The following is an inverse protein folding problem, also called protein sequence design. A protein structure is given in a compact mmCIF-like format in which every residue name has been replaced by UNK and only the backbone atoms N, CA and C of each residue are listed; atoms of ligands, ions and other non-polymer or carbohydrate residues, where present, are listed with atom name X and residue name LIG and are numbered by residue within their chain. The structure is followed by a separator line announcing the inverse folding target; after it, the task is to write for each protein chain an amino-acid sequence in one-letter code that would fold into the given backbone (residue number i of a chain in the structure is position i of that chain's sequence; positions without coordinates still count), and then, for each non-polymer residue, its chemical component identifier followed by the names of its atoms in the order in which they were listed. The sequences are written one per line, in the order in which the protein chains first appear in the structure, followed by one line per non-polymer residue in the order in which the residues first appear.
data_IF_181918138265
#
_entry.id   IF_181918138265
#
_cell.length_a   1.000
_cell.length_b   1.000
_cell.length_c   1.000
_cell.angle_alpha   90.00
_cell.angle_beta   90.00
_cell.angle_gamma   90.00
#
_symmetry.space_group_name_H-M   'P 1'
#
loop_
_entity.id
_entity.type
_entity.pdbx_description
1 polymer ?
#
# COMPACT_ATOMS: atom_id res chain seq x y z
N UNK A 1 -51.67 57.29 -9.48
CA UNK A 1 -50.63 56.86 -8.38
C UNK A 1 -50.75 55.66 -8.87
N UNK A 2 -50.16 54.53 -9.62
CA UNK A 2 -50.05 53.17 -8.93
C UNK A 2 -49.69 51.93 -10.23
N UNK A 3 -49.67 52.71 -11.68
CA UNK A 3 -49.09 51.32 -12.61
C UNK A 3 -47.81 51.73 -12.75
N UNK A 4 -46.92 52.31 -12.52
CA UNK A 4 -45.35 52.52 -12.72
C UNK A 4 -44.73 51.67 -11.41
N UNK A 5 -44.94 51.70 -10.50
CA UNK A 5 -44.23 50.49 -9.92
C UNK A 5 -44.46 49.13 -9.47
N UNK A 6 -45.36 48.66 -10.15
CA UNK A 6 -45.68 47.32 -10.66
C UNK A 6 -44.91 46.92 -11.75
N UNK A 7 -44.54 47.72 -12.42
CA UNK A 7 -43.51 47.53 -13.84
C UNK A 7 -42.26 47.00 -13.41
N UNK A 8 -41.88 48.35 -12.29
CA UNK A 8 -40.66 48.43 -11.56
C UNK A 8 -40.12 47.38 -10.97
N UNK A 9 -40.91 46.79 -10.15
CA UNK A 9 -40.69 45.78 -9.23
C UNK A 9 -40.54 44.34 -9.49
N UNK A 10 -41.55 43.99 -11.23
CA UNK A 10 -41.25 42.52 -11.95
C UNK A 10 -40.21 42.87 -12.72
N UNK A 11 -39.18 43.86 -13.13
CA UNK A 11 -38.02 43.88 -14.33
C UNK A 11 -36.49 43.43 -12.90
N UNK A 12 -37.23 43.94 -11.68
CA UNK A 12 -35.83 43.71 -10.76
C UNK A 12 -35.60 42.22 -10.51
N UNK A 13 -37.18 41.70 -10.29
CA UNK A 13 -36.97 40.15 -9.80
C UNK A 13 -36.82 39.54 -10.91
N UNK A 14 -36.85 39.62 -12.58
CA UNK A 14 -36.10 39.40 -13.51
C UNK A 14 -34.86 39.08 -13.48
N UNK A 15 -33.95 40.41 -12.91
CA UNK A 15 -32.83 40.46 -13.02
C UNK A 15 -32.32 39.86 -12.13
N UNK A 16 -32.88 39.77 -10.75
CA UNK A 16 -31.97 38.56 -9.67
C UNK A 16 -32.46 37.26 -9.80
N UNK A 17 -33.11 36.88 -10.80
CA UNK A 17 -33.39 35.58 -11.81
C UNK A 17 -31.82 34.85 -12.53
N UNK A 18 -32.03 35.87 -13.37
CA UNK A 18 -30.86 35.89 -13.41
C UNK A 18 -29.32 35.53 -13.48
N UNK A 19 -29.60 36.58 -12.32
CA UNK A 19 -27.87 36.30 -11.50
C UNK A 19 -27.75 35.11 -10.63
N UNK A 20 -28.98 34.35 -10.48
CA UNK A 20 -28.45 33.14 -9.97
C UNK A 20 -28.54 31.99 -10.72
N UNK A 21 -28.54 32.04 -12.16
CA UNK A 21 -27.75 31.22 -12.97
C UNK A 21 -26.55 30.53 -12.41
N UNK A 22 -26.85 29.54 -11.82
CA UNK A 22 -25.46 28.69 -11.16
C UNK A 22 -24.14 29.23 -11.73
N UNK A 23 -22.90 29.76 -11.46
CA UNK A 23 -21.89 29.50 -12.15
C UNK A 23 -21.94 27.77 -11.99
N UNK A 24 -21.84 27.23 -13.16
CA UNK A 24 -21.80 26.05 -13.53
C UNK A 24 -20.20 25.78 -13.35
N UNK A 25 -19.48 24.80 -12.95
CA UNK A 25 -17.92 24.60 -12.56
C UNK A 25 -17.36 24.84 -13.37
N UNK A 26 -16.92 25.67 -14.26
CA UNK A 26 -15.91 25.27 -15.84
C UNK A 26 -14.69 23.95 -15.24
N UNK A 27 -15.11 23.62 -16.70
CA UNK A 27 -14.66 21.78 -16.61
C UNK A 27 -13.37 22.18 -16.19
N UNK A 28 -13.09 21.56 -15.05
CA UNK A 28 -11.50 21.63 -14.96
C UNK A 28 -10.34 21.15 -15.93
N UNK A 29 -9.19 22.12 -16.25
CA UNK A 29 -8.36 21.41 -17.41
C UNK A 29 -7.90 20.72 -16.86
N UNK A 30 -8.50 19.55 -16.20
CA UNK A 30 -7.32 18.30 -15.66
C UNK A 30 -7.32 17.43 -16.35
N UNK A 31 -5.65 16.88 -16.73
CA UNK A 31 -4.78 17.20 -16.40
C UNK A 31 -4.29 17.84 -17.26
N UNK A 32 -3.24 18.99 -17.25
CA UNK A 32 -2.45 19.50 -17.96
C UNK A 32 -1.37 19.82 -18.10
N UNK A 33 -0.86 19.06 -16.88
CA UNK A 33 0.88 18.85 -16.46
C UNK A 33 1.27 17.78 -15.47
N UNK A 34 2.25 17.50 -15.33
CA UNK A 34 2.67 16.01 -14.93
C UNK A 34 1.86 15.50 -13.38
N UNK A 35 1.17 14.59 -13.61
CA UNK A 35 0.65 13.89 -12.10
C UNK A 35 2.51 13.01 -11.71
N UNK A 36 2.36 13.63 -10.44
CA UNK A 36 3.31 12.37 -9.58
C UNK A 36 2.64 11.31 -8.63
N UNK A 37 3.51 10.57 -8.52
CA UNK A 37 2.59 8.96 -8.33
C UNK A 37 4.49 8.88 -7.42
N UNK A 38 4.20 9.32 -6.01
CA UNK A 38 4.17 9.74 -4.73
C UNK A 38 4.41 8.47 -3.98
N UNK A 39 5.80 7.57 -3.62
CA UNK A 39 6.11 6.50 -3.23
C UNK A 39 6.64 6.67 -1.62
N UNK A 40 6.03 6.40 -0.83
CA UNK A 40 6.92 6.53 0.67
C UNK A 40 8.06 5.68 1.25
N UNK A 41 8.68 4.35 0.18
CA UNK A 41 9.65 3.44 0.02
C UNK A 41 10.56 3.92 -0.98
N UNK A 42 11.50 3.33 -0.53
CA UNK A 42 12.91 3.46 -1.44
C UNK A 42 13.14 3.05 -2.85
N UNK A 43 13.54 3.78 -3.92
CA UNK A 43 13.43 3.27 -5.29
C UNK A 43 14.20 1.63 -5.57
N UNK A 44 13.72 1.26 -6.42
CA UNK A 44 14.27 -0.39 -6.48
C UNK A 44 13.49 -1.31 -5.40
N UNK A 45 12.65 -1.08 -4.60
CA UNK A 45 11.62 -1.86 -4.01
C UNK A 45 10.53 -2.23 -4.82
N UNK A 46 9.37 -3.13 -4.33
CA UNK A 46 8.57 -3.78 -5.10
C UNK A 46 7.47 -2.79 -5.32
N UNK A 47 7.18 -1.94 -4.34
CA UNK A 47 6.27 -0.49 -4.61
C UNK A 47 6.58 0.38 -5.90
N UNK A 48 8.15 0.46 -6.27
CA UNK A 48 8.37 1.39 -7.05
C UNK A 48 8.66 0.76 -8.23
N UNK A 49 9.10 -0.69 -8.39
CA UNK A 49 9.38 -1.36 -9.53
C UNK A 49 7.75 -1.70 -10.10
N UNK A 50 6.72 -1.82 -9.75
CA UNK A 50 5.19 -2.11 -10.48
C UNK A 50 4.84 -0.82 -10.53
N UNK A 51 5.09 0.24 -9.64
CA UNK A 51 4.30 1.66 -10.25
C UNK A 51 5.27 1.82 -11.80
N UNK A 52 6.36 2.02 -11.55
CA UNK A 52 7.16 2.18 -12.74
C UNK A 52 6.92 0.55 -13.96
N UNK A 53 6.29 0.20 -14.00
CA UNK A 53 5.88 -0.83 -14.94
C UNK A 53 4.46 -0.02 -15.50
N UNK A 54 4.11 0.53 -14.65
CA UNK A 54 2.03 1.21 -15.35
C UNK A 54 2.63 2.65 -15.76
N UNK A 55 3.93 3.55 -15.59
CA UNK A 55 3.12 4.69 -15.06
C UNK A 55 3.40 5.54 -16.62
N UNK A 56 3.99 4.82 -17.93
CA UNK A 56 3.93 5.35 -19.27
C UNK A 56 2.57 5.09 -19.80
N UNK A 57 2.02 4.30 -19.82
CA UNK A 57 0.74 3.69 -19.78
C UNK A 57 -0.42 4.46 -19.26
N UNK A 58 -0.27 4.77 -17.87
CA UNK A 58 -0.92 5.84 -17.29
C UNK A 58 -1.15 6.61 -17.60
N UNK A 59 0.30 7.34 -18.08
CA UNK A 59 0.93 8.73 -18.65
C UNK A 59 -0.11 9.07 -20.01
N UNK A 60 -0.15 7.69 -21.34
CA UNK A 60 -0.82 7.60 -22.32
C UNK A 60 -2.51 8.70 -22.03
N UNK A 61 -2.86 7.33 -21.11
CA UNK A 61 -4.41 7.70 -20.80
C UNK A 61 -4.63 9.03 -20.00
N UNK A 62 -4.52 9.55 -19.30
CA UNK A 62 -4.17 10.76 -18.65
C UNK A 62 -3.52 11.95 -19.69
N UNK A 63 -3.25 11.92 -20.84
CA UNK A 63 -2.77 12.91 -21.71
C UNK A 63 -1.35 13.42 -21.36
N UNK A 64 -0.62 13.44 -20.03
CA UNK A 64 0.33 13.99 -19.59
C UNK A 64 1.03 12.85 -18.44
N UNK A 65 2.79 13.06 -18.61
CA UNK A 65 3.31 12.38 -18.01
C UNK A 65 3.09 11.99 -16.51
N UNK A 66 2.63 10.73 -16.09
CA UNK A 66 2.89 10.29 -14.82
C UNK A 66 4.09 9.94 -14.22
N UNK A 67 4.59 11.03 -13.28
CA UNK A 67 6.39 10.89 -12.72
C UNK A 67 6.22 10.22 -11.16
N UNK A 68 6.91 9.03 -11.14
CA UNK A 68 6.93 8.62 -10.06
C UNK A 68 8.05 9.18 -9.13
N UNK A 69 7.95 10.16 -7.83
CA UNK A 69 8.53 10.77 -6.98
C UNK A 69 8.58 9.66 -5.50
N UNK A 70 9.96 9.00 -5.07
CA UNK A 70 10.25 8.52 -3.73
C UNK A 70 10.47 9.68 -2.94
N UNK A 71 10.19 8.93 -2.02
CA UNK A 71 9.91 10.17 -0.39
C UNK A 71 10.11 9.15 0.69
N UNK A 72 10.88 8.44 0.85
CA UNK A 72 11.28 7.42 1.93
C UNK A 72 11.49 7.77 3.44
N UNK A 73 10.91 7.01 4.51
CA UNK A 73 11.03 7.39 5.90
C UNK A 73 10.04 6.92 6.81
N UNK A 74 10.39 6.47 7.78
CA UNK A 74 9.47 6.39 8.65
C UNK A 74 8.67 5.54 7.86
N UNK A 75 9.06 4.35 7.51
CA UNK A 75 8.12 2.53 7.10
C UNK A 75 6.83 3.30 6.02
N UNK A 76 7.19 4.62 5.30
CA UNK A 76 6.49 5.21 4.10
C UNK A 76 5.17 6.78 4.71
N UNK A 77 5.79 7.02 6.10
CA UNK A 77 4.81 8.26 6.45
C UNK A 77 6.13 9.26 5.92
N UNK A 78 6.70 9.71 5.71
CA UNK A 78 7.43 10.72 5.03
C UNK A 78 6.78 11.14 3.62
N UNK A 79 6.17 10.10 2.89
CA UNK A 79 5.30 10.63 1.54
C UNK A 79 4.14 10.60 1.95
N UNK A 80 3.50 9.86 2.42
CA UNK A 80 2.06 9.75 3.24
C UNK A 80 1.50 11.18 3.74
N UNK A 81 2.71 12.57 4.25
CA UNK A 81 2.45 13.55 5.25
C UNK A 81 2.82 14.60 4.28
N UNK A 82 4.03 14.09 2.83
CA UNK A 82 4.29 15.48 1.60
C UNK A 82 2.32 15.53 1.05
N UNK A 83 1.89 14.30 0.64
CA UNK A 83 0.71 13.98 -0.01
C UNK A 83 -0.29 14.84 0.72
N UNK A 84 -0.80 14.68 1.74
CA UNK A 84 -1.46 14.54 3.17
C UNK A 84 -1.93 16.48 2.96
N UNK A 85 -0.50 17.26 2.67
CA UNK A 85 -0.41 18.63 3.00
C UNK A 85 -0.21 19.50 1.64
N UNK A 86 -0.42 17.97 0.45
CA UNK A 86 -0.45 18.89 -0.59
C UNK A 86 -1.51 19.29 -0.96
N UNK A 87 -2.03 20.33 -2.46
CA UNK A 87 -2.95 20.72 -2.47
C UNK A 87 -4.27 19.67 -3.46
N UNK A 88 -5.00 19.71 -2.86
CA UNK A 88 -5.95 18.81 -3.28
C UNK A 88 -6.66 19.30 -4.88
N UNK A 89 -5.68 18.98 -5.42
CA UNK A 89 -5.63 19.40 -6.79
C UNK A 89 -5.57 17.94 -7.79
N UNK A 90 -5.33 16.79 -7.40
CA UNK A 90 -5.09 15.68 -8.15
C UNK A 90 -3.69 15.52 -8.96
N UNK A 91 -2.79 16.18 -8.66
CA UNK A 91 -1.19 16.31 -9.33
C UNK A 91 -0.25 15.34 -8.34
N UNK A 92 -0.74 15.66 -7.05
CA UNK A 92 0.32 14.73 -6.38
C UNK A 92 -0.98 13.33 -5.49
N UNK A 93 -0.36 12.32 -5.77
CA UNK A 93 -1.30 10.92 -5.42
C UNK A 93 -0.64 9.95 -4.50
N UNK A 94 -0.66 9.90 -3.52
CA UNK A 94 -0.11 8.40 -2.77
C UNK A 94 -0.11 6.90 -2.98
N UNK A 95 0.88 6.63 -3.46
CA UNK A 95 0.89 4.97 -3.60
C UNK A 95 0.68 4.89 -1.97
N UNK A 96 -0.50 3.97 -1.84
CA UNK A 96 -1.21 3.48 -0.44
C UNK A 96 -0.95 2.23 -0.13
N UNK A 97 -0.41 1.80 0.55
CA UNK A 97 -0.09 0.32 0.67
C UNK A 97 -0.78 -0.30 2.28
N UNK A 98 -0.93 -1.22 2.38
CA UNK A 98 -1.56 -1.70 3.82
C UNK A 98 -0.73 -1.13 4.63
N UNK A 99 0.58 -1.54 4.51
CA UNK A 99 1.46 -0.33 5.77
C UNK A 99 1.02 0.77 6.10
N UNK A 100 0.56 1.89 5.21
CA UNK A 100 0.03 2.59 6.35
C UNK A 100 -1.03 2.81 7.24
N UNK A 101 -2.05 1.67 6.83
CA UNK A 101 -2.91 0.94 7.74
C UNK A 101 -2.70 0.55 9.09
N UNK A 102 -1.78 -0.79 8.92
CA UNK A 102 -1.27 -1.44 9.90
C UNK A 102 -0.58 -0.11 10.48
N UNK A 103 0.16 0.58 10.44
CA UNK A 103 1.15 1.65 10.91
C UNK A 103 -0.23 2.80 11.93
N UNK A 104 -1.01 3.39 11.10
CA UNK A 104 -2.39 3.64 12.25
C UNK A 104 -3.36 2.79 12.67
N UNK A 105 -2.99 1.33 12.72
CA UNK A 105 -3.45 0.61 13.48
C UNK A 105 -2.75 0.25 15.02
N UNK A 106 -1.56 0.43 14.89
CA UNK A 106 -0.43 0.04 15.97
C UNK A 106 0.29 1.33 16.52
N UNK A 107 0.38 2.65 15.39
CA UNK A 107 0.69 3.52 16.69
C UNK A 107 -0.28 4.55 16.48
N UNK A 108 -0.71 5.03 17.49
CA UNK A 108 -1.53 6.14 18.29
C UNK A 108 -1.16 7.42 17.89
N UNK A 109 -0.30 7.68 17.70
CA UNK A 109 0.54 8.78 17.63
C UNK A 109 0.77 9.24 16.23
N UNK A 110 0.60 8.06 15.00
CA UNK A 110 0.71 8.52 14.06
C UNK A 110 -0.17 10.26 13.33
N UNK A 111 0.40 10.72 12.57
CA UNK A 111 0.45 12.21 12.24
C UNK A 111 -0.80 12.04 11.32
N UNK A 112 -0.90 11.07 10.48
CA UNK A 112 -1.86 10.86 9.27
C UNK A 112 -2.70 10.01 9.37
N UNK A 113 -3.83 10.47 9.26
CA UNK A 113 -5.04 9.47 9.22
C UNK A 113 -5.89 9.10 7.69
N UNK A 114 -5.63 7.82 7.96
CA UNK A 114 -5.38 7.19 6.26
C UNK A 114 -7.07 7.40 5.59
N UNK A 115 -7.68 7.34 6.53
CA UNK A 115 -9.47 7.63 6.32
C UNK A 115 -10.32 9.10 5.97
N UNK A 116 -9.20 9.86 6.84
CA UNK A 116 -9.95 11.30 6.61
C UNK A 116 -8.97 12.19 6.02
N UNK A 117 -7.48 12.11 5.53
CA UNK A 117 -6.84 12.86 5.11
C UNK A 117 -6.61 12.73 3.59
N UNK A 118 -7.10 11.35 3.27
CA UNK A 118 -7.28 11.12 1.53
C UNK A 118 -8.57 10.80 1.27
N UNK A 119 -8.54 10.75 -0.29
CA UNK A 119 -9.78 10.57 -1.36
C UNK A 119 -9.10 9.37 -1.55
N UNK A 120 -9.65 8.02 -2.02
CA UNK A 120 -9.50 6.58 -2.49
C UNK A 120 -9.64 6.84 -4.02
N UNK A 121 -8.83 6.10 -4.90
CA UNK A 121 -8.95 6.02 -6.31
C UNK A 121 -9.30 4.93 -6.79
N UNK A 122 -8.22 3.98 -6.76
CA UNK A 122 -7.89 2.60 -6.58
C UNK A 122 -7.61 1.39 -5.96
N UNK A 123 -7.77 0.27 -5.64
CA UNK A 123 -6.84 -0.83 -5.48
C UNK A 123 -6.06 -1.01 -6.37
N UNK A 124 -4.80 -1.28 -7.03
CA UNK A 124 -4.58 -1.98 -8.08
C UNK A 124 -3.68 -3.92 -8.01
N UNK A 125 -3.42 -4.26 -6.68
CA UNK A 125 -2.46 -5.16 -6.61
C UNK A 125 -2.56 -5.33 -5.55
N UNK A 126 -2.52 -7.01 -5.52
CA UNK A 126 -2.04 -7.61 -4.08
C UNK A 126 -0.89 -8.79 -3.93
N UNK A 127 -0.16 -8.50 -2.87
CA UNK A 127 1.23 -9.62 -3.26
C UNK A 127 1.24 -10.37 -1.78
N UNK A 128 1.68 -11.47 -2.40
CA UNK A 128 2.02 -12.20 -0.89
C UNK A 128 3.07 -12.01 -0.14
N UNK A 129 2.98 -12.01 1.43
CA UNK A 129 3.95 -12.00 1.94
C UNK A 129 4.60 -13.43 2.29
N UNK A 130 5.90 -13.24 2.44
CA UNK A 130 6.14 -14.59 3.23
C UNK A 130 7.32 -14.34 3.92
N UNK A 131 7.73 -15.59 4.83
CA UNK A 131 9.32 -15.98 5.35
C UNK A 131 10.34 -16.29 4.74
N UNK A 132 11.08 -15.51 4.77
CA UNK A 132 12.81 -15.70 3.93
C UNK A 132 13.96 -16.25 5.09
N UNK A 133 14.96 -16.87 4.33
CA UNK A 133 15.60 -16.94 5.12
C UNK A 133 17.30 -16.93 3.91
N UNK A 134 18.38 -16.96 4.24
CA UNK A 134 19.31 -17.33 3.43
C UNK A 134 19.28 -18.90 2.74
N UNK A 135 19.86 -19.16 1.26
CA UNK A 135 19.80 -20.13 0.67
C UNK A 135 20.68 -21.57 1.79
N UNK A 136 21.52 -21.15 1.76
CA UNK A 136 22.56 -22.41 2.95
C UNK A 136 22.11 -22.25 4.36
N UNK A 137 21.04 -21.42 5.18
CA UNK A 137 20.54 -21.10 6.46
C UNK A 137 20.81 -22.60 6.71
N UNK A 138 20.88 -23.04 8.39
CA UNK A 138 20.47 -23.76 8.67
C UNK A 138 19.27 -24.15 9.34
N UNK A 139 18.18 -23.36 8.95
CA UNK A 139 16.85 -23.67 8.87
C UNK A 139 15.99 -24.21 7.58
N UNK A 140 15.75 -25.21 7.58
CA UNK A 140 15.41 -25.93 6.60
C UNK A 140 13.97 -25.76 6.72
N UNK A 141 12.95 -25.56 7.67
CA UNK A 141 11.61 -25.24 7.79
C UNK A 141 11.10 -24.54 8.85
N UNK A 142 10.07 -23.92 8.82
CA UNK A 142 9.39 -22.57 9.52
C UNK A 142 9.77 -23.48 10.97
N UNK A 143 9.32 -24.69 11.16
CA UNK A 143 9.56 -25.21 12.68
C UNK A 143 10.49 -25.21 13.37
N UNK A 144 11.60 -25.40 12.31
CA UNK A 144 13.13 -25.58 12.73
C UNK A 144 13.46 -24.39 13.70
N UNK A 145 13.39 -23.17 12.83
CA UNK A 145 12.95 -21.50 12.95
C UNK A 145 12.06 -21.44 14.67
N UNK A 146 11.09 -22.05 14.68
CA UNK A 146 10.23 -21.78 15.80
C UNK A 146 10.73 -22.16 16.84
N UNK A 147 11.26 -23.47 16.67
CA UNK A 147 11.84 -24.66 18.06
C UNK A 147 13.18 -23.95 18.33
N UNK A 148 13.81 -23.43 17.76
CA UNK A 148 14.70 -22.58 17.48
C UNK A 148 14.58 -20.85 18.70
N UNK A 149 13.68 -20.64 17.95
CA UNK A 149 13.47 -19.23 18.73
C UNK A 149 12.70 -19.76 19.99
N UNK A 150 12.04 -20.68 20.45
CA UNK A 150 11.32 -21.32 21.81
C UNK A 150 12.90 -21.24 22.66
N UNK A 151 13.71 -22.15 22.36
CA UNK A 151 14.70 -22.60 23.12
C UNK A 151 15.60 -21.51 23.27
N UNK A 152 15.99 -20.60 22.62
CA UNK A 152 16.76 -19.60 22.46
C UNK A 152 16.40 -18.23 22.47
N UNK A 153 15.60 -17.38 23.46
CA UNK A 153 15.44 -16.22 23.81
C UNK A 153 16.07 -15.36 23.02
N UNK A 154 15.33 -14.46 22.50
CA UNK A 154 15.92 -13.32 21.42
C UNK A 154 17.14 -13.22 21.11
N UNK A 155 17.76 -14.41 20.60
CA UNK A 155 18.76 -14.81 19.96
C UNK A 155 18.76 -14.34 18.15
N UNK A 156 17.78 -15.01 17.72
CA UNK A 156 17.33 -14.58 16.53
C UNK A 156 16.66 -12.71 15.84
N UNK A 157 17.66 -12.70 14.82
CA UNK A 157 16.79 -11.29 14.46
C UNK A 157 16.09 -11.67 12.99
N UNK A 158 15.05 -10.69 13.46
CA UNK A 158 14.11 -10.84 12.14
C UNK A 158 14.34 -9.45 11.46
N UNK A 159 14.03 -9.25 10.10
CA UNK A 159 14.17 -8.28 9.17
C UNK A 159 12.51 -8.06 8.75
N UNK A 160 12.56 -6.55 8.51
CA UNK A 160 11.73 -6.06 7.68
C UNK A 160 11.74 -4.91 6.70
N UNK A 161 10.98 -4.71 6.02
CA UNK A 161 11.19 -3.22 5.08
C UNK A 161 10.95 -2.26 6.09
N UNK A 162 10.65 -1.47 7.41
CA UNK A 162 10.45 -0.85 8.09
C UNK A 162 9.66 -1.08 9.31
N UNK A 163 9.70 -0.33 10.13
CA UNK A 163 8.80 -0.03 11.16
C UNK A 163 7.16 0.53 10.83
N UNK A 164 6.25 -0.79 11.17
CA UNK A 164 5.10 -0.26 10.30
C UNK A 164 4.84 -0.82 9.14
N UNK A 165 5.78 -1.69 8.13
CA UNK A 165 5.88 -2.57 7.18
C UNK A 165 4.77 -3.41 7.29
N UNK A 166 4.31 -3.84 6.47
CA UNK A 166 3.28 -5.51 6.21
C UNK A 166 4.31 -6.57 6.77
N UNK A 167 5.69 -6.70 6.64
CA UNK A 167 6.47 -7.32 7.15
C UNK A 167 6.91 -7.14 8.41
N UNK A 168 6.79 -6.20 9.30
CA UNK A 168 6.94 -5.93 10.95
C UNK A 168 5.93 -6.19 11.27
N UNK A 169 5.01 -5.98 10.63
CA UNK A 169 3.40 -7.01 11.45
C UNK A 169 2.94 -7.87 11.61
N UNK A 170 3.78 -8.53 10.35
CA UNK A 170 3.31 -10.32 10.04
C UNK A 170 4.64 -10.36 10.95
N UNK A 171 5.51 -10.14 10.91
CA UNK A 171 6.61 -10.86 11.88
C UNK A 171 6.41 -11.11 13.59
N UNK A 172 6.03 -9.56 13.50
CA UNK A 172 5.29 -9.66 14.91
C UNK A 172 3.70 -10.26 15.75
N UNK A 173 3.04 -10.42 14.44
CA UNK A 173 1.36 -11.74 14.88
C UNK A 173 2.52 -13.19 14.60
N UNK A 174 3.48 -13.60 13.55
CA UNK A 174 4.30 -14.67 14.09
C UNK A 174 4.78 -14.86 15.44
N UNK A 175 5.34 -14.08 15.69
CA UNK A 175 6.00 -14.35 17.03
C UNK A 175 4.46 -14.20 18.14
N UNK A 176 3.52 -13.76 18.30
CA UNK A 176 2.55 -13.34 18.69
C UNK A 176 2.03 -14.95 19.10
N UNK A 177 1.60 -15.61 17.14
CA UNK A 177 0.64 -17.36 17.30
C UNK A 177 2.02 -17.99 17.54
N UNK A 178 3.29 -17.88 17.59
CA UNK A 178 3.61 -18.90 17.73
C UNK A 178 4.86 -19.65 18.97
N UNK A 179 4.34 -18.09 19.87
CA UNK A 179 4.96 -17.76 21.09
C UNK A 179 7.24 -18.10 20.93
N UNK A 180 7.31 -18.37 19.67
CA UNK A 180 9.06 -17.63 19.73
C UNK A 180 9.45 -16.52 19.80
N UNK A 181 10.09 -16.44 20.41
CA UNK A 181 11.26 -15.00 20.59
C UNK A 181 12.18 -14.63 19.45
N UNK A 182 12.04 -13.69 18.84
CA UNK A 182 12.54 -12.61 18.29
C UNK A 182 12.95 -11.32 18.14
N UNK A 183 14.03 -10.72 17.78
CA UNK A 183 14.39 -9.18 17.96
C UNK A 183 13.87 -8.88 16.62
N UNK A 184 13.03 -7.93 16.82
CA UNK A 184 13.13 -6.90 15.50
C UNK A 184 14.35 -5.92 15.09
N UNK A 185 14.56 -6.04 13.47
CA UNK A 185 15.56 -5.33 12.90
C UNK A 185 14.92 -4.62 11.22
N UNK A 186 14.68 -3.16 12.03
CA UNK A 186 14.08 -2.23 10.43
C UNK A 186 15.40 -1.91 9.63
N UNK A 187 14.59 -1.73 8.34
CA UNK A 187 15.16 -1.11 7.00
C UNK A 187 14.97 -0.37 7.17
N UNK A 188 14.87 0.24 6.04
CA UNK A 188 14.55 1.76 5.06
C UNK A 188 14.25 1.63 3.37
N UNK A 189 13.17 -0.21 3.59
CA UNK A 189 12.78 -1.11 2.30
C UNK A 189 13.03 -2.10 1.90
N UNK A 190 12.23 -3.02 0.91
CA UNK A 190 12.73 -4.49 1.07
C UNK A 190 14.45 -4.55 0.58
N UNK A 191 14.19 -3.55 -0.24
CA UNK A 191 16.06 -3.70 -0.80
C UNK A 191 17.19 -3.89 0.01
N UNK A 192 17.26 -2.88 0.92
CA UNK A 192 18.15 -3.42 2.06
C UNK A 192 18.09 -4.31 2.95
N UNK A 193 16.99 -4.57 3.15
CA UNK A 193 16.38 -5.77 4.57
C UNK A 193 17.17 -6.98 3.75
N UNK A 194 16.78 -7.05 2.29
CA UNK A 194 17.11 -8.26 1.71
C UNK A 194 18.94 -7.81 1.67
N UNK A 195 18.82 -7.40 1.08
CA UNK A 195 21.07 -7.02 1.36
C UNK A 195 21.45 -7.61 2.97
N UNK A 196 20.99 -7.32 3.83
CA UNK A 196 21.34 -8.09 5.14
C UNK A 196 20.78 -9.48 5.27
N UNK A 197 19.94 -9.65 4.59
CA UNK A 197 19.70 -10.72 4.87
C UNK A 197 20.69 -11.92 4.49
N UNK A 198 21.17 -11.73 3.00
CA UNK A 198 21.72 -12.39 2.12
C UNK A 198 23.86 -11.98 2.79
N UNK A 199 23.78 -10.94 3.78
CA UNK A 199 25.13 -10.68 4.33
C UNK A 199 24.99 -11.42 5.58
N UNK A 200 24.05 -12.30 6.18
CA UNK A 200 23.69 -12.48 7.57
C UNK A 200 23.89 -11.85 8.56
N UNK A 201 23.26 -10.68 8.28
CA UNK A 201 23.33 -9.69 9.61
C UNK A 201 21.98 -10.07 10.58
N UNK A 202 20.84 -10.45 9.47
CA UNK A 202 19.77 -11.02 9.78
C UNK A 202 19.77 -12.76 9.86
N UNK A 203 18.62 -13.11 10.82
CA UNK A 203 18.97 -14.62 10.42
C UNK A 203 17.42 -15.17 9.71
N UNK A 204 16.74 -14.10 9.49
CA UNK A 204 15.30 -14.13 8.59
C UNK A 204 14.71 -12.87 8.48
N UNK A 205 14.07 -12.56 7.17
CA UNK A 205 13.18 -11.64 6.80
C UNK A 205 12.03 -11.99 6.80
N UNK A 206 10.62 -11.64 6.93
CA UNK A 206 9.65 -11.37 6.47
C UNK A 206 9.03 -9.78 5.66
N UNK A 207 8.83 -10.20 4.68
CA UNK A 207 8.74 -9.68 3.19
C UNK A 207 7.67 -9.62 1.92
N UNK A 208 7.47 -8.74 1.07
CA UNK A 208 6.71 -9.15 -0.13
C UNK A 208 7.27 -10.08 -1.26
N UNK A 209 6.85 -11.25 -1.47
CA UNK A 209 7.21 -12.35 -2.39
C UNK A 209 7.85 -11.23 -3.93
N UNK A 210 7.65 -10.56 -4.40
CA UNK A 210 7.59 -9.49 -5.83
C UNK A 210 9.16 -8.96 -5.27
N UNK A 211 9.35 -8.57 -4.19
CA UNK A 211 10.98 -7.58 -3.70
C UNK A 211 12.31 -8.84 -4.06
N UNK A 212 11.57 -10.02 -3.24
CA UNK A 212 12.86 -11.17 -3.33
C UNK A 212 13.48 -11.33 -4.95
N UNK A 213 12.77 -11.08 -6.22
CA UNK A 213 12.76 -11.20 -7.56
C UNK A 213 13.14 -12.73 -8.08
N UNK A 214 14.63 -12.99 -8.74
CA UNK A 214 15.44 -14.24 -9.10
C UNK A 214 16.15 -14.93 -7.89
N UNK A 215 16.40 -14.11 -6.61
CA UNK A 215 17.19 -14.47 -5.34
C UNK A 215 16.62 -16.07 -4.96
N UNK A 216 15.11 -16.34 -5.19
CA UNK A 216 15.18 -17.94 -4.78
C UNK A 216 14.52 -18.43 -5.79
N UNK A 217 15.05 -18.50 -7.25
CA UNK A 217 15.07 -19.08 -8.59
C UNK A 217 16.78 -19.32 -8.47
N UNK A 218 17.46 -18.53 -8.45
CA UNK A 218 18.93 -18.79 -7.84
C UNK A 218 19.09 -20.01 -6.75
N UNK A 219 18.64 -19.72 -5.76
CA UNK A 219 18.80 -20.73 -4.51
C UNK A 219 19.62 -19.87 -3.97
N UNK A 220 20.06 -18.21 -3.81
CA UNK A 220 20.32 -17.70 -2.73
C UNK A 220 19.38 -17.48 -1.52
N UNK A 221 18.21 -17.60 -1.62
CA UNK A 221 17.39 -17.05 -0.79
C UNK A 221 15.85 -18.32 -0.63
N UNK A 222 15.81 -19.10 0.44
CA UNK A 222 15.15 -20.12 0.38
C UNK A 222 13.79 -19.48 1.38
N UNK A 223 12.35 -19.94 0.77
CA UNK A 223 11.17 -19.20 1.68
C UNK A 223 10.77 -20.70 2.55
N UNK A 224 10.48 -20.36 3.75
CA UNK A 224 10.07 -21.12 4.81
C UNK A 224 8.29 -21.01 4.72
N UNK A 225 7.82 -20.14 4.33
CA UNK A 225 6.40 -20.54 4.97
C UNK A 225 5.83 -19.39 3.96
N UNK A 226 4.93 -19.14 3.63
CA UNK A 226 3.57 -17.74 2.95
C UNK A 226 2.72 -17.85 4.15
N UNK A 227 2.23 -16.12 4.43
CA UNK A 227 1.37 -15.42 5.40
C UNK A 227 -0.13 -15.88 3.93
N UNK A 228 0.00 -16.37 3.12
CA UNK A 228 -1.12 -16.44 1.96
C UNK A 228 -2.13 -17.19 2.56
N UNK A 229 -3.70 -16.98 2.78
CA UNK A 229 -4.66 -18.20 3.14
C UNK A 229 -4.64 -19.57 1.91
N UNK A 230 -3.80 -19.37 1.18
CA UNK A 230 -3.51 -20.72 0.07
C UNK A 230 -2.20 -20.46 -0.08
N UNK A 231 -1.40 -21.72 -1.15
CA UNK A 231 0.19 -21.96 -1.58
C UNK A 231 -0.42 -21.21 -2.67
N UNK A 232 0.96 -20.79 -3.26
CA UNK A 232 0.58 -19.85 -4.16
C UNK A 232 0.85 -20.86 -4.99
N UNK A 233 0.47 -20.41 -6.39
CA UNK A 233 0.64 -21.65 -7.89
C UNK A 233 1.43 -21.75 -8.07
N UNK A 234 2.77 -20.92 -8.20
CA UNK A 234 4.53 -21.24 -8.46
C UNK A 234 5.09 -21.50 -7.50
N UNK A 235 4.46 -21.91 -6.04
CA UNK A 235 5.22 -21.93 -5.09
C UNK A 235 4.59 -23.35 -4.50
N UNK A 236 4.58 -24.62 -5.23
CA UNK A 236 3.56 -25.50 -4.11
C UNK A 236 4.09 -26.26 -3.47
N UNK A 237 5.08 -26.01 -3.35
CA UNK A 237 6.03 -26.68 -2.32
C UNK A 237 6.28 -25.93 -1.32
N UNK A 238 6.11 -24.68 -1.04
CA UNK A 238 5.80 -23.69 -0.14
C UNK A 238 4.57 -23.94 0.95
N UNK A 239 4.69 -24.13 2.32
CA UNK A 239 3.57 -24.09 2.95
C UNK A 239 3.08 -22.81 3.46
N UNK A 240 1.71 -22.36 3.59
CA UNK A 240 1.11 -21.13 4.00
C UNK A 240 1.10 -21.43 5.57
N UNK A 241 1.08 -20.85 6.59
CA UNK A 241 1.33 -20.33 8.08
C UNK A 241 -0.21 -21.30 8.62
N UNK A 242 -1.59 -21.01 8.05
CA UNK A 242 -2.35 -21.64 8.30
C UNK A 242 -2.17 -23.23 8.26
N UNK A 243 -1.16 -23.75 7.01
CA UNK A 243 -1.29 -25.52 6.89
C UNK A 243 -0.38 -25.89 8.33
N UNK A 244 0.76 -24.74 8.59
CA UNK A 244 1.39 -24.99 9.64
C UNK A 244 0.61 -25.02 11.18
N UNK A 245 -0.61 -24.83 10.99
CA UNK A 245 -1.34 -24.54 12.67
C UNK A 245 -1.58 -22.99 13.21
N UNK A 246 -1.00 -22.03 12.23
CA UNK A 246 -0.91 -20.44 12.41
C UNK A 246 -1.83 -19.72 11.79
N UNK A 247 -3.20 -20.00 12.10
CA UNK A 247 -4.11 -19.35 11.28
C UNK A 247 -4.55 -18.10 11.13
N UNK A 248 -3.77 -17.15 12.27
CA UNK A 248 -4.03 -16.05 12.40
C UNK A 248 -3.00 -15.31 12.07
N UNK A 249 -1.28 -16.11 11.53
CA UNK A 249 -0.85 -15.49 10.96
C UNK A 249 -0.89 -15.53 9.50
N UNK A 250 -1.55 -14.86 9.27
CA UNK A 250 -2.43 -14.57 7.44
C UNK A 250 -2.45 -13.11 7.32
N UNK A 251 -1.59 -12.94 5.97
CA UNK A 251 -1.48 -11.34 5.79
C UNK A 251 -1.06 -11.66 3.85
N UNK A 252 -1.44 -10.49 3.29
CA UNK A 252 -1.63 -10.16 2.24
C UNK A 252 -1.29 -8.84 2.07
N UNK A 253 -0.09 -8.30 1.34
CA UNK A 253 -0.14 -6.81 1.40
C UNK A 253 -0.84 -6.09 0.25
N UNK A 254 -0.98 -5.10 -0.11
CA UNK A 254 -1.65 -4.48 -1.27
C UNK A 254 -1.12 -2.99 -1.60
N UNK A 255 -1.39 -2.54 -2.86
CA UNK A 255 -1.46 -0.89 -2.78
C UNK A 255 -2.28 -0.57 -3.64
N UNK A 256 -2.86 0.79 -3.48
CA UNK A 256 -3.86 1.49 -4.23
C UNK A 256 -3.28 3.09 -4.40
N UNK A 257 -4.10 3.62 -4.94
CA UNK A 257 -3.93 5.50 -5.17
C UNK A 257 -4.78 6.28 -4.66
N UNK A 258 -3.95 6.96 -3.89
CA UNK A 258 -4.95 8.03 -3.15
C UNK A 258 -4.85 9.25 -3.24
N UNK A 259 -5.53 10.47 -3.58
CA UNK A 259 -5.71 11.79 -3.64
C UNK A 259 -5.64 12.31 -2.35
N UNK A 260 -5.46 13.71 -2.09
CA UNK A 260 -5.32 14.74 -0.86
C UNK A 260 -6.76 14.91 -0.62
N UNK A 261 -7.30 14.35 0.80
CA UNK A 261 -8.81 14.79 1.20
C UNK A 261 -9.24 16.27 0.15
N UNK A 262 -10.76 16.06 -0.08
CA UNK A 262 -10.97 17.45 -0.21
C UNK A 262 -10.81 17.15 -1.93
N UNK A 263 -9.93 16.53 -2.89
CA UNK A 263 -9.81 16.90 -4.00
C UNK A 263 -11.39 16.60 -5.12
N UNK A 264 -11.64 17.37 -5.96
CA UNK A 264 -12.74 17.29 -6.37
C UNK A 264 -13.16 16.13 -7.69
N UNK A 265 -14.44 15.97 -7.37
CA UNK A 265 -15.08 14.53 -7.49
C UNK A 265 -14.67 14.71 -8.72
N UNK A 266 -14.93 15.52 -10.01
CA UNK A 266 -14.34 15.50 -11.69
C UNK A 266 -12.86 15.13 -11.73
N UNK A 267 -11.91 15.33 -10.77
CA UNK A 267 -10.59 14.85 -10.75
C UNK A 267 -10.50 13.86 -10.66
N UNK A 268 -11.16 13.30 -9.48
CA UNK A 268 -11.11 11.86 -8.67
C UNK A 268 -12.01 10.91 -9.51
N UNK A 269 -13.07 11.00 -10.27
CA UNK A 269 -13.06 10.26 -11.50
C UNK A 269 -12.48 10.13 -12.86
N UNK A 270 -12.11 10.97 -13.27
CA UNK A 270 -11.10 11.19 -14.07
C UNK A 270 -9.76 10.26 -14.01
N UNK A 271 -9.11 10.42 -12.93
CA UNK A 271 -8.35 9.74 -12.45
C UNK A 271 -8.68 8.09 -12.37
N UNK A 272 -9.74 8.11 -11.51
CA UNK A 272 -9.96 6.97 -11.52
C UNK A 272 -10.34 6.02 -13.14
N UNK A 273 -10.77 6.60 -14.10
CA UNK A 273 -11.17 6.16 -15.47
C UNK A 273 -9.54 5.00 -16.05
N UNK A 274 -8.66 6.37 -15.66
CA UNK A 274 -7.12 6.65 -16.13
C UNK A 274 -6.92 4.95 -15.47
N UNK A 275 -6.68 5.11 -14.44
CA UNK A 275 -6.40 3.90 -13.60
C UNK A 275 -6.76 2.60 -13.94
N UNK A 276 -8.01 2.55 -13.95
CA UNK A 276 -8.77 1.52 -14.48
C UNK A 276 -8.39 0.90 -15.97
N UNK A 277 -8.36 1.70 -16.67
CA UNK A 277 -7.69 1.34 -18.12
C UNK A 277 -6.23 1.21 -17.75
N UNK A 278 -5.50 1.04 -17.12
CA UNK A 278 -4.39 1.01 -17.32
C UNK A 278 -4.07 -0.33 -16.66
N UNK A 279 -4.76 -0.89 -15.44
CA UNK A 279 -4.41 -1.72 -14.48
C UNK A 279 -5.30 -3.00 -15.43
N UNK A 280 -6.55 -2.50 -16.11
CA UNK A 280 -6.91 -4.13 -16.96
C UNK A 280 -6.23 -4.16 -18.42
N UNK A 281 -5.43 -3.49 -18.40
CA UNK A 281 -4.52 -3.51 -19.94
C UNK A 281 -3.85 -4.51 -19.78
N UNK A 282 -4.03 -5.97 -20.70
CA UNK A 282 -3.81 -7.31 -20.79
C UNK A 282 -1.61 -7.13 -20.77
N UNK A 283 -1.36 -6.09 -21.21
CA UNK A 283 0.63 -6.41 -20.98
C UNK A 283 0.35 -5.32 -19.93
N UNK A 284 -0.07 -4.61 -18.75
CA UNK A 284 0.36 -4.57 -17.76
C UNK A 284 -0.35 -5.36 -16.96
N UNK A 285 -1.16 -6.20 -16.74
CA UNK A 285 -1.76 -7.18 -16.01
C UNK A 285 -0.52 -8.48 -16.33
N UNK A 286 -0.52 -8.98 -17.82
CA UNK A 286 1.06 -10.02 -17.87
C UNK A 286 2.29 -9.77 -16.96
N UNK A 287 2.61 -8.16 -17.20
CA UNK A 287 3.88 -7.54 -16.26
C UNK A 287 3.87 -7.59 -14.60
N UNK A 288 2.48 -7.15 -14.46
CA UNK A 288 2.84 -7.39 -12.73
C UNK A 288 2.19 -8.26 -12.46
N UNK A 289 1.34 -9.96 -13.18
CA UNK A 289 2.24 -11.36 -12.97
C UNK A 289 3.43 -11.98 -13.08
N UNK A 290 4.53 -11.39 -13.71
CA UNK A 290 5.46 -11.94 -13.88
C UNK A 290 6.53 -11.22 -12.89
N UNK A 291 6.33 -10.64 -11.93
CA UNK A 291 6.70 -9.66 -10.90
C UNK A 291 6.03 -10.47 -9.59
N UNK A 292 5.34 -11.02 -10.00
CA UNK A 292 4.71 -12.23 -8.53
C UNK A 292 3.67 -11.29 -7.78
N UNK A 293 3.25 -10.16 -8.43
CA UNK A 293 1.93 -9.58 -8.16
C UNK A 293 0.69 -10.26 -8.48
N UNK A 294 -0.16 -9.93 -7.49
CA UNK A 294 -1.81 -10.34 -8.07
C UNK A 294 -2.45 -9.28 -8.82
N UNK A 295 -3.45 -9.68 -9.66
CA UNK A 295 -4.12 -8.30 -10.29
C UNK A 295 -5.46 -8.19 -9.37
N UNK A 296 -5.59 -7.19 -8.89
CA UNK A 296 -6.30 -7.01 -7.44
C UNK A 296 -7.30 -5.58 -7.34
N UNK A 297 -7.88 -5.24 -8.98
CA UNK A 297 -8.45 -4.04 -8.73
C UNK A 297 -9.75 -3.32 -7.69
N UNK A 298 -9.75 -2.82 -7.02
CA UNK A 298 -10.75 -2.43 -6.64
C UNK A 298 -10.93 -0.36 -6.73
N UNK A 299 -12.20 -0.44 -7.10
CA UNK A 299 -13.22 0.75 -7.19
C UNK A 299 -12.70 2.02 -5.99
N UNK A 300 -13.02 3.40 -6.26
CA UNK A 300 -12.85 4.19 -4.92
C UNK A 300 -13.68 3.86 -3.76
N UNK A 301 -15.06 3.65 -3.82
CA UNK A 301 -15.81 3.30 -3.03
C UNK A 301 -15.71 1.65 -2.26
N UNK A 302 -15.20 0.52 -2.81
CA UNK A 302 -14.74 -0.55 -2.42
C UNK A 302 -13.93 -0.31 -1.78
N UNK A 303 -12.64 0.25 -2.04
CA UNK A 303 -11.15 0.62 -1.68
C UNK A 303 -11.04 1.44 -0.48
N UNK A 304 -12.46 2.48 -0.31
CA UNK A 304 -12.31 3.25 1.01
C UNK A 304 -12.68 1.96 2.10
N UNK A 305 -14.27 1.15 1.73
CA UNK A 305 -15.09 0.40 2.45
C UNK A 305 -13.68 -0.96 3.31
N UNK A 306 -12.69 -1.07 2.10
CA UNK A 306 -11.77 -1.94 2.74
C UNK A 306 -10.72 -1.60 3.72
N UNK A 307 -10.29 -0.42 3.23
CA UNK A 307 -9.80 0.40 4.47
C UNK A 307 -9.36 0.49 5.90
N UNK A 308 -11.27 1.17 5.55
CA UNK A 308 -12.15 1.01 7.43
C UNK A 308 -12.09 -0.07 7.74
N UNK A 309 -12.03 -1.25 6.99
CA UNK A 309 -12.92 -2.83 7.42
C UNK A 309 -11.75 -3.42 8.04
N UNK A 310 -10.10 -3.29 7.57
CA UNK A 310 -8.72 -3.55 8.07
C UNK A 310 -8.33 -2.92 8.65
N UNK A 311 -8.48 -1.22 8.90
CA UNK A 311 -7.90 -0.54 10.47
C UNK A 311 -8.54 -0.75 11.37
N UNK A 312 -9.79 -1.54 11.63
CA UNK A 312 -10.97 -1.90 12.45
C UNK A 312 -10.24 -3.40 12.83
N UNK A 313 -9.88 -4.11 11.93
CA UNK A 313 -9.12 -5.57 12.45
C UNK A 313 -7.70 -5.36 12.74
N UNK A 314 -7.25 -4.64 12.11
CA UNK A 314 -5.55 -4.68 13.07
C UNK A 314 -5.75 -3.70 13.78
N UNK A 315 -6.42 -2.69 13.61
CA UNK A 315 -6.73 -2.28 15.72
C UNK A 315 -6.53 -3.19 16.40
N UNK A 316 -7.69 -3.64 16.34
CA UNK A 316 -8.29 -4.87 17.06
C UNK A 316 -6.97 -5.98 17.39
N UNK A 317 -6.26 -6.54 16.14
CA UNK A 317 -5.61 -7.60 16.25
C UNK A 317 -4.62 -6.80 17.49
N UNK A 318 -3.75 -5.65 17.00
CA UNK A 318 -2.74 -4.76 17.53
C UNK A 318 -2.79 -4.75 18.86
N UNK A 319 -3.95 -4.87 19.54
CA UNK A 319 -4.60 -4.28 20.76
C UNK A 319 -4.28 -5.89 21.62
N UNK A 320 -5.31 -6.63 21.21
CA UNK A 320 -5.31 -8.49 21.53
C UNK A 320 -3.91 -8.85 21.79
N UNK A 321 -3.25 -8.64 21.14
CA UNK A 321 -1.53 -9.11 20.42
C UNK A 321 -0.40 -8.40 21.12
N UNK A 322 -0.93 -7.01 21.56
CA UNK A 322 0.32 -5.83 22.15
C UNK A 322 0.89 -5.70 21.38
N UNK A 323 0.84 -5.31 19.81
CA UNK A 323 1.69 -5.08 18.16
C UNK A 323 1.47 -3.39 18.57
N UNK A 324 3.19 -3.09 19.23
CA UNK A 324 3.01 -1.41 19.46
C UNK A 324 4.20 -1.11 17.87
N UNK A 325 3.61 -0.29 16.88
CA UNK A 325 4.30 0.07 15.98
C UNK A 325 5.00 1.36 16.82
N UNK A 326 6.21 1.73 16.89
CA UNK A 326 6.72 3.24 17.45
C UNK A 326 8.27 3.47 16.24
#
# INVERSE_FOLDING_TARGET
MGRGAIVQASWLAFLAILLAAGAVPAATDFPNKPVNLVIGFAAGGETDIVVRAMNEELGKRLGVPAVVLNKPGSGGLVGAEFVAKSKPDGYNLLVLSLSHVLRQAGDPTMTVNVPKDFEPICRFVTQPIVLVVQGDSQFKTVENLIDFGKQNVNKLNFGSPGVGSVGHFSGELFKAETKATFKHVPFNGSAPSITALMGGHIDFLVTALPALGGKVASGDLRILASFADKRLSEMKDVPTMIEKGFPQARMAGWFGFVAPAGTPKDVLEKLGQAFQGTIKDPKIVETVQKMAFNEAYLSAGELSTHIKSELALFSKIAKEEGIVIK
#
